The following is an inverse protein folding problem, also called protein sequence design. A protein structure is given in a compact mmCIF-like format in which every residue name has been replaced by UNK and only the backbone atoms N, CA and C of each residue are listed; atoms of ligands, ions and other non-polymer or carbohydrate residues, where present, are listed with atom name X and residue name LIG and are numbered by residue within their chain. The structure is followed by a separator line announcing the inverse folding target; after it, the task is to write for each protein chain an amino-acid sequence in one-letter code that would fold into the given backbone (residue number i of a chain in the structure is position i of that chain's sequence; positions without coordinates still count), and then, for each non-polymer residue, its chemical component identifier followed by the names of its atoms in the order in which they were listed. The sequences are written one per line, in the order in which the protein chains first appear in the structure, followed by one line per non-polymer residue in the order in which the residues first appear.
data_IF_395021524294
#
_entry.id   IF_395021524294
#
_cell.length_a   1.000
_cell.length_b   1.000
_cell.length_c   1.000
_cell.angle_alpha   90.00
_cell.angle_beta   90.00
_cell.angle_gamma   90.00
#
_symmetry.space_group_name_H-M   'P 1'
#
loop_
_entity.id
_entity.type
_entity.pdbx_description
1 polymer ?
#
# COMPACT_ATOMS: atom_id res chain seq x y z
N UNK A 1 -17.04 -1.29 24.40
CA UNK A 1 -16.03 -1.28 24.84
C UNK A 1 -14.84 -0.86 23.29
N UNK A 2 -15.41 0.01 22.14
CA UNK A 2 -14.62 0.12 21.10
C UNK A 2 -13.42 0.85 21.16
N UNK A 3 -12.52 0.04 21.27
CA UNK A 3 -10.77 0.63 21.26
C UNK A 3 -10.57 1.42 20.21
N UNK A 4 -10.55 2.39 20.13
CA UNK A 4 -10.20 3.51 19.63
C UNK A 4 -8.49 3.48 19.49
N UNK A 5 -7.94 1.90 19.13
CA UNK A 5 -6.64 2.02 18.62
C UNK A 5 -6.45 2.97 17.61
N UNK A 6 -5.20 3.83 18.04
CA UNK A 6 -4.58 4.62 17.43
C UNK A 6 -4.22 3.77 16.69
N UNK A 7 -4.20 2.83 15.54
CA UNK A 7 -3.96 2.05 14.83
C UNK A 7 -3.26 2.67 13.75
N UNK A 8 -1.86 2.98 14.00
CA UNK A 8 -0.81 3.42 12.56
C UNK A 8 -1.13 2.82 11.20
N UNK A 9 -1.93 1.70 11.47
CA UNK A 9 -2.35 1.13 9.97
C UNK A 9 -3.39 1.62 10.20
N UNK A 10 -3.84 1.57 8.55
CA UNK A 10 -5.21 1.75 7.52
C UNK A 10 -6.16 0.30 8.23
N UNK A 11 -7.77 0.63 8.10
CA UNK A 11 -8.50 -0.21 8.36
C UNK A 11 -8.61 -1.32 7.40
N UNK A 12 -9.50 -2.51 7.17
CA UNK A 12 -9.79 -3.33 6.04
C UNK A 12 -10.05 -2.44 5.20
N UNK A 13 -10.74 -1.41 5.35
CA UNK A 13 -12.07 -1.16 4.36
C UNK A 13 -10.84 0.02 3.79
N UNK A 14 -10.05 0.74 4.42
CA UNK A 14 -9.39 2.09 3.66
C UNK A 14 -8.08 1.21 2.98
N UNK A 15 -7.95 0.15 3.08
CA UNK A 15 -6.84 -1.06 2.09
C UNK A 15 -7.67 -1.43 1.40
N UNK A 16 -8.61 -1.19 1.62
CA UNK A 16 -9.70 -2.34 0.28
C UNK A 16 -9.63 -0.84 -0.98
N UNK A 17 -10.03 0.28 -0.24
CA UNK A 17 -10.10 1.47 -1.58
C UNK A 17 -8.49 1.70 -1.99
N UNK A 18 -7.36 1.85 -1.14
CA UNK A 18 -6.25 1.96 -1.88
C UNK A 18 -5.71 1.01 -2.51
N UNK A 19 -6.14 -0.08 -2.19
CA UNK A 19 -5.82 -1.31 -3.08
C UNK A 19 -6.59 -1.30 -4.74
N UNK A 20 -7.91 -0.79 -4.94
CA UNK A 20 -8.24 -0.65 -6.16
C UNK A 20 -8.12 0.28 -7.01
N UNK A 21 -7.29 1.46 -6.28
CA UNK A 21 -6.64 3.05 -7.30
C UNK A 21 -5.44 2.10 -7.58
N UNK A 22 -4.33 1.18 -6.51
CA UNK A 22 -3.04 0.77 -7.37
C UNK A 22 -3.28 -0.55 -8.27
N UNK A 23 -4.56 -1.35 -8.37
CA UNK A 23 -5.02 -2.06 -9.36
C UNK A 23 -5.50 -1.22 -10.83
N UNK A 24 -6.05 -0.12 -10.30
CA UNK A 24 -6.71 0.49 -11.61
C UNK A 24 -4.94 1.30 -12.55
N UNK A 25 -4.20 1.45 -11.35
CA UNK A 25 -2.79 1.97 -11.94
C UNK A 25 -2.67 3.26 -11.73
N UNK A 26 -3.76 3.99 -10.77
CA UNK A 26 -3.68 5.31 -10.64
C UNK A 26 -3.22 5.48 -9.20
N UNK A 27 -2.65 6.88 -8.73
CA UNK A 27 -2.13 7.54 -7.34
C UNK A 27 -3.17 7.42 -5.90
N UNK A 28 -2.99 6.47 -5.34
CA UNK A 28 -4.08 6.21 -3.97
C UNK A 28 -4.38 7.39 -3.43
N UNK A 29 -4.69 7.84 -3.73
CA UNK A 29 -4.99 8.56 -2.10
C UNK A 29 -5.64 8.32 -0.47
N UNK A 30 -5.44 8.88 0.46
CA UNK A 30 -5.33 8.67 1.90
C UNK A 30 -6.77 8.77 2.05
N UNK A 31 -7.97 7.82 2.56
CA UNK A 31 -8.94 8.33 3.20
C UNK A 31 -9.31 8.89 3.76
N UNK A 32 -8.26 9.17 4.89
CA UNK A 32 -8.28 10.41 5.82
C UNK A 32 -7.86 11.64 5.53
N UNK A 33 -6.95 11.76 5.00
CA UNK A 33 -6.66 13.42 4.64
C UNK A 33 -6.62 13.58 2.81
N UNK A 34 -6.99 12.72 2.59
CA UNK A 34 -7.24 13.21 0.70
C UNK A 34 -6.47 13.56 -0.04
N UNK A 35 -4.88 13.25 0.66
CA UNK A 35 -3.95 13.47 -0.06
C UNK A 35 -3.28 12.45 -0.83
N UNK A 36 -2.22 12.69 -1.84
CA UNK A 36 -1.52 11.42 -2.12
C UNK A 36 -0.60 10.90 -1.22
N UNK A 37 -0.60 9.55 -1.34
CA UNK A 37 0.04 8.77 -1.10
C UNK A 37 1.48 8.62 -1.60
N UNK A 38 2.36 8.94 -0.84
CA UNK A 38 3.73 8.31 -1.37
C UNK A 38 3.72 6.98 -1.48
N UNK A 39 4.33 6.45 -2.38
CA UNK A 39 4.65 5.01 -3.14
C UNK A 39 5.63 4.65 -3.28
N UNK A 40 6.63 3.62 -2.47
CA UNK A 40 8.10 3.28 -2.50
C UNK A 40 8.23 1.87 -2.87
N UNK A 41 8.52 1.30 -4.10
CA UNK A 41 8.71 -0.12 -4.70
C UNK A 41 9.80 -0.41 -3.30
N UNK A 42 8.95 -1.23 -2.02
CA UNK A 42 10.02 -2.70 -1.35
C UNK A 42 9.59 -3.50 -2.27
N UNK A 43 11.25 -3.59 -3.23
CA UNK A 43 11.65 -4.98 -3.89
C UNK A 43 13.10 -5.12 -4.39
N UNK A 44 13.68 -5.69 -4.03
CA UNK A 44 14.89 -6.40 -4.58
C UNK A 44 16.53 -6.27 -3.27
N UNK A 45 15.93 -7.65 -2.75
CA UNK A 45 17.08 -8.19 -1.97
C UNK A 45 17.92 -9.09 -3.25
N UNK A 46 18.70 -8.78 -3.30
CA UNK A 46 20.08 -8.92 -4.64
C UNK A 46 20.33 -10.44 -3.91
N UNK A 47 19.03 -11.57 -4.49
CA UNK A 47 19.56 -13.17 -4.48
C UNK A 47 18.75 -13.79 -5.57
N UNK A 48 19.62 -13.96 -6.68
CA UNK A 48 18.95 -14.86 -7.79
C UNK A 48 18.36 -16.15 -7.56
N UNK A 49 16.80 -16.23 -7.13
CA UNK A 49 15.71 -16.81 -6.40
C UNK A 49 14.78 -16.47 -7.19
N UNK A 50 14.12 -17.05 -8.23
CA UNK A 50 13.47 -15.95 -9.30
C UNK A 50 11.86 -15.91 -8.90
N UNK A 51 11.81 -15.52 -7.50
CA UNK A 51 10.30 -15.22 -6.71
C UNK A 51 10.41 -13.62 -6.52
N UNK A 52 11.09 -12.83 -6.89
CA UNK A 52 10.83 -11.53 -6.72
C UNK A 52 9.21 -10.96 -6.50
N UNK A 53 9.06 -10.97 -5.12
CA UNK A 53 8.23 -10.24 -4.90
C UNK A 53 8.11 -8.63 -5.09
N UNK A 54 7.27 -8.42 -5.74
CA UNK A 54 7.36 -6.98 -5.77
C UNK A 54 6.26 -6.26 -4.97
N UNK A 55 7.14 -5.53 -3.67
CA UNK A 55 5.53 -4.75 -2.65
C UNK A 55 5.62 -3.11 -2.91
N UNK A 56 5.01 -2.61 -2.78
CA UNK A 56 5.06 -0.87 -2.78
C UNK A 56 4.38 -0.56 -1.19
N UNK A 57 5.43 0.19 -0.90
CA UNK A 57 4.94 1.10 0.58
C UNK A 57 4.79 2.08 0.34
N UNK A 58 3.52 2.29 0.82
CA UNK A 58 2.30 3.79 0.55
C UNK A 58 2.66 4.38 2.39
N UNK A 59 3.01 5.56 2.44
CA UNK A 59 3.11 6.26 3.30
C UNK A 59 2.38 7.54 3.10
N UNK A 60 1.40 8.10 3.77
CA UNK A 60 0.93 9.46 4.15
C UNK A 60 1.85 10.64 4.53
N UNK A 61 1.98 11.66 3.98
CA UNK A 61 3.37 12.86 4.23
C UNK A 61 2.08 13.72 5.85
N UNK A 62 1.22 13.57 5.68
CA UNK A 62 0.47 13.83 6.47
C UNK A 62 0.26 13.42 7.72
N UNK A 63 -0.45 11.95 7.58
CA UNK A 63 -0.87 11.52 8.85
C UNK A 63 0.13 10.37 9.51
N UNK A 64 1.26 9.92 8.30
CA UNK A 64 2.21 9.51 8.50
C UNK A 64 1.89 7.82 9.23
N UNK A 65 0.83 7.32 8.65
CA UNK A 65 0.21 5.98 8.32
C UNK A 65 0.33 5.55 6.86
N UNK A 66 0.86 4.15 7.06
CA UNK A 66 1.95 3.42 6.37
C UNK A 66 0.97 2.35 5.76
N UNK A 67 0.72 1.83 4.58
CA UNK A 67 0.10 0.12 4.12
C UNK A 67 1.44 -0.02 2.86
N UNK A 68 1.52 -1.64 3.12
CA UNK A 68 2.59 -2.52 2.37
C UNK A 68 1.68 -3.22 1.68
N UNK A 69 1.57 -2.81 0.25
CA UNK A 69 0.65 -3.63 -0.90
C UNK A 69 1.96 -4.64 -1.24
N UNK A 70 1.57 -5.92 -1.54
CA UNK A 70 2.37 -7.17 -2.27
C UNK A 70 1.54 -6.82 -3.65
N UNK A 71 2.50 -6.23 -4.80
CA UNK A 71 2.00 -5.90 -5.76
C UNK A 71 2.19 -7.34 -7.06
N UNK A 72 1.48 -8.48 -6.64
CA UNK A 72 1.84 -9.24 -8.05
C UNK A 72 1.70 -9.00 -8.91
N UNK A 73 3.20 -9.09 -9.44
CA UNK A 73 3.84 -10.17 -11.02
C UNK A 73 1.72 -9.39 -12.10
N UNK A 74 1.89 -9.08 -12.94
CA UNK A 74 1.32 -8.66 -13.82
C UNK A 74 1.58 -10.35 -14.49
N UNK A 75 -0.18 -11.33 -14.12
CA UNK A 75 -0.38 -12.26 -15.14
C UNK A 75 -0.98 -11.83 -16.10
N UNK A 76 -0.23 -11.61 -17.13
CA UNK A 76 -0.69 -11.28 -18.77
C UNK A 76 -0.66 -13.18 -19.01
N UNK A 77 -1.64 -13.85 -18.33
CA UNK A 77 -2.19 -14.86 -19.65
C UNK A 77 -3.82 -15.09 -19.45
#
# INVERSE_FOLDING_TARGET
MTDHADHAQYTPEEQQRIRATIVAGDAPACPRCEVTLTTRPIGGGSFGLGYARRREWLICPQCKRSAIFDVKRGTRN
#
